data_IF_495661176489
#
_entry.id   IF_495661176489
#
_cell.length_a   1.000
_cell.length_b   1.000
_cell.length_c   1.000
_cell.angle_alpha   90.00
_cell.angle_beta   90.00
_cell.angle_gamma   90.00
#
_symmetry.space_group_name_H-M   'P 1'
#
loop_
_entity.id
_entity.type
_entity.pdbx_description
1 polymer ?
#
# COMPACT_ATOMS: atom_id res chain seq x y z
N UNK A 1 -2.15 -4.13 -10.36
CA UNK A 1 -3.10 -3.32 -10.53
C UNK A 1 -3.30 -1.82 -10.91
N UNK A 2 -3.15 -0.77 -11.76
CA UNK A 2 -3.87 0.65 -11.54
C UNK A 2 -3.01 1.57 -10.86
N UNK A 3 -2.50 1.52 -10.01
CA UNK A 3 -1.74 2.50 -8.60
C UNK A 3 -1.09 3.20 -9.46
N UNK A 4 0.08 2.88 -10.18
CA UNK A 4 0.58 4.06 -11.25
C UNK A 4 -0.28 5.02 -11.85
N UNK A 5 -1.18 4.80 -12.61
CA UNK A 5 -2.40 5.46 -13.43
C UNK A 5 -3.16 6.12 -12.24
N UNK A 6 -3.48 5.19 -10.79
CA UNK A 6 -4.03 6.49 -9.96
C UNK A 6 -3.60 7.32 -9.39
N UNK A 7 -2.06 7.34 -9.25
CA UNK A 7 -1.10 8.23 -8.80
C UNK A 7 -1.29 8.96 -9.76
N UNK A 8 -1.01 8.89 -11.36
CA UNK A 8 -0.91 10.11 -11.92
C UNK A 8 -2.45 11.00 -11.95
N UNK A 9 -3.55 10.21 -11.87
CA UNK A 9 -4.61 10.87 -11.96
C UNK A 9 -4.40 12.29 -10.47
N UNK A 10 -4.60 11.49 -9.47
CA UNK A 10 -4.03 12.33 -8.26
C UNK A 10 -3.15 13.73 -8.55
N UNK A 11 -1.90 13.45 -9.15
CA UNK A 11 -0.97 14.42 -9.25
C UNK A 11 -1.43 15.46 -10.36
N UNK A 12 -2.10 15.26 -11.36
CA UNK A 12 -2.53 15.74 -12.54
C UNK A 12 -3.99 16.50 -12.08
N UNK A 13 -4.61 16.12 -11.37
CA UNK A 13 -6.01 16.90 -10.55
C UNK A 13 -5.23 17.67 -9.64
N UNK A 14 -4.61 17.30 -9.12
CA UNK A 14 -4.33 18.32 -7.92
C UNK A 14 -3.57 19.58 -8.42
N UNK A 15 -2.38 19.25 -8.86
CA UNK A 15 -1.44 19.98 -9.57
C UNK A 15 -1.81 21.10 -10.52
N UNK A 16 -2.83 20.27 -11.45
CA UNK A 16 -3.59 20.88 -12.93
C UNK A 16 -4.55 21.28 -12.63
N UNK A 17 -5.48 21.17 -11.50
CA UNK A 17 -6.36 22.21 -10.65
C UNK A 17 -5.61 23.32 -10.06
N UNK A 18 -4.89 23.35 -9.81
CA UNK A 18 -4.27 24.84 -8.61
C UNK A 18 -3.53 25.65 -9.86
N UNK A 19 -2.60 24.63 -10.95
CA UNK A 19 -2.17 25.51 -12.23
C UNK A 19 -3.57 26.48 -12.92
N UNK A 20 -4.57 25.69 -13.01
CA UNK A 20 -5.56 26.49 -13.12
C UNK A 20 -6.39 27.33 -12.88
N UNK A 21 -6.69 27.40 -11.55
CA UNK A 21 -6.90 28.42 -10.94
C UNK A 21 -5.84 30.01 -10.86
N UNK A 22 -4.47 29.61 -11.54
CA UNK A 22 -3.62 30.92 -11.26
C UNK A 22 -2.94 30.61 -10.22
N UNK A 23 -2.62 29.73 -9.63
CA UNK A 23 -1.71 29.27 -8.61
C UNK A 23 0.05 28.93 -9.36
N UNK A 24 1.00 29.79 -8.84
CA UNK A 24 1.67 29.72 -8.97
C UNK A 24 2.53 28.15 -8.35
N UNK A 25 2.68 27.45 -8.56
CA UNK A 25 3.20 26.25 -8.32
C UNK A 25 4.77 25.82 -7.13
N UNK A 26 5.55 27.46 -7.06
CA UNK A 26 6.39 27.34 -6.44
C UNK A 26 5.63 27.81 -4.99
N UNK A 27 4.34 28.26 -4.75
CA UNK A 27 4.10 28.82 -3.76
C UNK A 27 3.48 27.37 -2.92
N UNK A 28 3.64 26.31 -3.41
CA UNK A 28 2.82 25.40 -2.68
C UNK A 28 4.33 24.63 -2.18
N UNK A 29 5.07 25.08 -1.89
CA UNK A 29 6.56 24.13 -1.69
C UNK A 29 7.00 25.51 -0.33
N UNK A 30 5.79 25.42 0.48
CA UNK A 30 6.16 25.78 2.01
C UNK A 30 6.63 25.01 3.09
N UNK A 31 8.09 24.85 3.34
CA UNK A 31 8.31 23.48 4.32
C UNK A 31 8.06 23.70 5.78
N UNK A 32 7.28 25.05 6.62
CA UNK A 32 6.77 24.82 7.86
C UNK A 32 5.40 24.65 7.54
N UNK A 33 4.68 24.46 6.31
CA UNK A 33 3.52 23.78 6.32
C UNK A 33 3.26 22.35 6.51
N UNK A 34 4.50 21.93 5.59
CA UNK A 34 5.14 20.00 5.46
C UNK A 34 5.86 19.67 7.15
N UNK A 35 6.23 21.12 7.65
CA UNK A 35 6.44 20.63 8.90
C UNK A 35 5.00 20.38 10.11
N UNK A 36 4.41 21.40 9.72
CA UNK A 36 3.20 21.89 10.81
C UNK A 36 2.62 20.29 10.16
N UNK A 37 1.53 19.89 9.01
CA UNK A 37 0.80 18.98 8.48
C UNK A 37 1.38 17.57 8.75
N UNK A 38 3.13 17.58 8.57
CA UNK A 38 3.59 15.98 8.36
C UNK A 38 3.74 16.20 9.59
N UNK A 39 4.25 17.03 10.83
CA UNK A 39 4.67 16.79 12.17
C UNK A 39 3.38 16.51 12.75
N UNK A 40 2.02 17.08 12.68
CA UNK A 40 0.75 16.80 13.11
C UNK A 40 0.01 15.43 12.88
N UNK A 41 0.30 15.13 11.90
CA UNK A 41 -0.11 13.88 11.34
C UNK A 41 0.99 12.55 12.22
N UNK A 42 1.91 12.83 11.65
CA UNK A 42 2.95 12.03 12.60
C UNK A 42 2.80 11.58 13.76
N UNK A 43 2.69 13.02 14.76
CA UNK A 43 2.40 13.12 15.78
C UNK A 43 1.02 12.44 16.00
N UNK A 44 -0.40 12.38 15.59
CA UNK A 44 -1.37 12.08 15.64
C UNK A 44 -1.69 10.45 15.72
N UNK A 45 -0.79 9.97 14.37
CA UNK A 45 -0.45 8.71 14.60
C UNK A 45 0.10 7.98 15.26
N UNK A 46 1.22 8.84 16.15
CA UNK A 46 1.49 8.41 17.28
C UNK A 46 1.10 7.99 18.58
N UNK A 47 0.03 9.35 18.45
CA UNK A 47 -1.14 9.32 19.94
C UNK A 47 -1.88 7.83 19.46
N UNK A 48 -2.93 8.10 18.51
CA UNK A 48 -3.65 7.22 18.21
C UNK A 48 -3.54 5.87 18.35
N UNK A 49 -2.14 5.68 18.10
CA UNK A 49 -1.50 3.50 17.88
C UNK A 49 -0.58 3.12 19.05
N UNK A 50 -0.67 2.18 19.38
CA UNK A 50 0.17 1.22 20.01
C UNK A 50 1.35 1.06 19.37
N UNK A 51 2.54 1.27 20.50
CA UNK A 51 3.71 0.98 19.75
C UNK A 51 4.70 0.21 19.57
N UNK A 52 3.40 -1.14 19.75
CA UNK A 52 3.24 -2.59 18.55
C UNK A 52 2.89 -1.96 17.08
N UNK A 53 2.01 -1.55 17.11
CA UNK A 53 1.42 -1.11 15.88
C UNK A 53 2.14 0.22 15.12
N UNK A 54 2.80 0.85 16.06
CA UNK A 54 3.83 2.11 14.83
C UNK A 54 4.66 1.09 14.23
N UNK A 55 5.28 0.02 14.88
CA UNK A 55 6.55 -0.95 14.49
C UNK A 55 6.18 -1.50 12.95
N UNK A 56 5.12 -2.25 13.82
CA UNK A 56 4.39 -3.01 12.40
C UNK A 56 4.28 -2.18 11.46
N UNK A 57 3.33 -1.27 11.29
CA UNK A 57 3.32 0.03 10.01
C UNK A 57 4.90 0.34 9.59
N UNK A 58 5.83 0.82 10.68
CA UNK A 58 7.05 0.92 9.44
C UNK A 58 7.82 0.32 8.60
N UNK A 59 7.97 -0.96 9.61
CA UNK A 59 8.12 -2.34 9.27
C UNK A 59 7.10 -2.66 7.41
N UNK A 60 5.90 -1.93 7.36
CA UNK A 60 5.31 -2.91 6.23
C UNK A 60 5.32 -1.59 5.59
N UNK A 61 5.46 -0.92 5.62
CA UNK A 61 6.10 0.76 4.50
C UNK A 61 6.65 0.57 3.49
N UNK A 62 8.17 -0.25 3.54
CA UNK A 62 8.87 -0.12 2.05
C UNK A 62 8.44 -1.60 1.69
N UNK A 63 7.55 -2.53 1.92
CA UNK A 63 6.81 -3.30 1.13
C UNK A 63 5.80 -3.14 0.70
N UNK A 64 4.63 -2.08 0.48
CA UNK A 64 3.93 -1.43 -0.38
C UNK A 64 4.54 -1.26 -1.82
N UNK A 65 5.90 -0.44 -1.92
CA UNK A 65 6.74 -0.31 -2.63
C UNK A 65 7.43 -1.37 -3.19
N UNK A 66 7.45 -2.49 -3.29
CA UNK A 66 7.73 -3.68 -3.49
C UNK A 66 5.78 -4.58 -4.15
N UNK A 67 5.82 -4.72 -5.50
CA UNK A 67 4.97 -5.12 -6.48
C UNK A 67 4.57 -6.63 -5.41
N UNK A 68 3.82 -6.90 -5.99
CA UNK A 68 2.49 -8.19 -4.87
C UNK A 68 3.92 -9.48 -5.73
N UNK A 69 3.90 -10.12 -4.87
CA UNK A 69 4.89 -11.31 -4.57
C UNK A 69 4.30 -12.03 -5.32
N UNK A 70 2.62 -12.12 -5.39
CA UNK A 70 1.92 -13.20 -5.85
C UNK A 70 1.61 -12.88 -7.41
N UNK A 71 2.43 -13.77 -8.22
CA UNK A 71 1.83 -13.59 -9.65
C UNK A 71 0.73 -14.50 -9.57
N UNK A 72 -0.06 -14.21 -10.89
CA UNK A 72 -0.86 -15.21 -11.50
C UNK A 72 -0.75 -16.71 -11.23
N UNK A 73 0.83 -17.06 -11.59
CA UNK A 73 1.30 -18.34 -11.47
C UNK A 73 1.40 -19.27 -10.15
N UNK A 74 1.63 -18.35 -9.34
CA UNK A 74 1.84 -18.52 -7.81
C UNK A 74 0.14 -19.04 -7.43
N UNK A 75 -0.86 -18.36 -7.72
CA UNK A 75 -1.62 -18.52 -7.22
C UNK A 75 -2.47 -19.84 -8.22
N UNK A 76 -1.91 -20.03 -9.23
CA UNK A 76 -2.44 -21.36 -9.84
C UNK A 76 -2.14 -22.55 -9.49
N UNK A 77 -0.53 -22.35 -9.20
CA UNK A 77 0.64 -23.46 -8.46
C UNK A 77 -0.27 -23.88 -6.82
N UNK A 78 -0.50 -22.64 -5.88
CA UNK A 78 -1.85 -22.84 -5.04
C UNK A 78 -2.52 -23.65 -4.99
N UNK A 79 -3.44 -23.20 -6.20
CA UNK A 79 -4.76 -23.83 -6.30
C UNK A 79 -4.71 -25.47 -6.91
N UNK A 80 -3.35 -25.61 -7.86
CA UNK A 80 -3.04 -27.41 -8.20
C UNK A 80 -2.40 -27.90 -6.83
N UNK A 81 -1.60 -27.41 -6.01
CA UNK A 81 -1.53 -28.37 -4.50
C UNK A 81 -2.56 -28.39 -3.73
N UNK A 82 -3.88 -27.20 -3.68
CA UNK A 82 -4.49 -27.70 -2.84
C UNK A 82 -5.51 -28.62 -3.09
N UNK A 83 -5.94 -28.72 -4.88
CA UNK A 83 -6.62 -29.88 -5.20
C UNK A 83 -5.68 -31.44 -5.36
N UNK A 84 -4.35 -31.55 -5.20
CA UNK A 84 -3.70 -32.42 -5.12
C UNK A 84 -3.79 -33.46 -3.32
N UNK A 85 -4.08 -32.10 -2.87
CA UNK A 85 -3.91 -32.53 -1.27
C UNK A 85 -5.02 -32.97 -0.88
N UNK A 86 -6.44 -32.68 -1.70
CA UNK A 86 -7.77 -32.48 -1.02
C UNK A 86 -7.77 -34.09 -2.00
N UNK A 87 -7.57 -34.33 -3.05
CA UNK A 87 -7.12 -35.51 -3.79
C UNK A 87 -6.79 -36.69 -3.26
N UNK A 88 -5.37 -36.64 -2.74
CA UNK A 88 -4.81 -37.13 -1.87
C UNK A 88 -5.56 -37.94 -0.41
N UNK A 89 -6.04 -36.60 0.20
CA UNK A 89 -7.20 -37.14 1.69
C UNK A 89 -8.34 -37.67 1.11
N UNK A 90 -8.90 -37.35 0.08
CA UNK A 90 -9.83 -38.51 -0.21
C UNK A 90 -9.69 -39.91 -0.53
N UNK A 91 -8.45 -40.13 -1.06
CA UNK A 91 -8.04 -41.48 -1.76
C UNK A 91 -7.92 -41.96 -0.61
N UNK A 92 -6.77 -41.70 0.84
CA UNK A 92 -5.70 -42.13 1.50
C UNK A 92 -6.16 -42.16 3.04
N UNK A 93 -7.44 -40.97 3.10
CA UNK A 93 -7.96 -40.34 4.41
C UNK A 93 -6.70 -39.54 4.93
N UNK A 94 -7.53 -38.62 5.90
CA UNK A 94 -7.27 -37.69 6.29
C UNK A 94 -5.46 -37.79 6.94
N UNK A 95 -4.69 -38.82 7.57
CA UNK A 95 -3.59 -39.57 8.04
C UNK A 95 -2.68 -40.05 7.05
N UNK A 96 -2.24 -39.75 6.62
CA UNK A 96 -0.81 -39.34 5.50
C UNK A 96 -0.61 -38.32 4.92
#
# INVERSE_FOLDING_TARGET
MLVIIGYVVVLASVFGGYALAGGHLGGLYQPLELLMIGGGAGGAFLVGNTGKAVKATLKAVPSIFKGSKYSKDTYMELMALMYELLGKVRKEGLMS
#
